data_IF_515499299636
#
_entry.id   IF_515499299636
#
_cell.length_a   1.000
_cell.length_b   1.000
_cell.length_c   1.000
_cell.angle_alpha   90.00
_cell.angle_beta   90.00
_cell.angle_gamma   90.00
#
_symmetry.space_group_name_H-M   'P 1'
#
loop_
_entity.id
_entity.type
_entity.pdbx_description
1 polymer ?
#
# COMPACT_ATOMS: atom_id res chain seq x y z
N UNK A 1 12.10 16.38 26.95
CA UNK A 1 10.86 15.76 26.91
C UNK A 1 10.40 15.30 26.12
N UNK A 2 9.86 13.73 25.70
CA UNK A 2 9.86 12.54 24.17
C UNK A 2 9.46 13.15 23.70
N UNK A 3 9.65 13.28 22.25
CA UNK A 3 9.12 13.58 20.87
C UNK A 3 7.78 12.84 20.86
N UNK A 4 6.42 13.55 20.89
CA UNK A 4 4.95 13.54 20.98
C UNK A 4 4.49 12.79 20.11
N UNK A 5 5.70 12.27 18.51
CA UNK A 5 5.60 11.81 17.61
C UNK A 5 5.82 10.63 17.39
N UNK A 6 7.04 10.32 18.30
CA UNK A 6 7.63 8.70 18.34
C UNK A 6 6.99 7.77 18.50
N UNK A 7 5.81 7.76 19.34
CA UNK A 7 4.78 6.76 19.44
C UNK A 7 4.22 6.70 18.28
N UNK A 8 3.76 7.34 17.46
CA UNK A 8 3.08 6.92 16.23
C UNK A 8 4.18 6.45 15.13
N UNK A 9 5.16 6.67 15.31
CA UNK A 9 6.40 6.13 14.50
C UNK A 9 6.32 4.88 14.76
N UNK A 10 6.79 4.49 15.98
CA UNK A 10 6.98 3.26 17.07
C UNK A 10 5.88 2.09 16.48
N UNK A 11 4.48 2.55 16.49
CA UNK A 11 3.54 1.99 15.85
C UNK A 11 3.22 1.74 14.50
N UNK A 12 3.85 2.58 13.71
CA UNK A 12 4.19 2.36 12.75
C UNK A 12 4.85 1.33 12.36
N UNK A 13 6.33 1.11 12.71
CA UNK A 13 7.35 0.70 12.93
C UNK A 13 6.55 -1.15 13.14
N UNK A 14 6.60 -1.13 13.90
CA UNK A 14 6.07 -2.19 14.48
C UNK A 14 5.12 -3.19 13.54
N UNK A 15 4.56 -2.09 12.79
CA UNK A 15 3.16 -2.66 11.81
C UNK A 15 4.05 -3.26 10.85
N UNK A 16 4.95 -2.40 10.19
CA UNK A 16 6.18 -2.79 9.11
C UNK A 16 6.70 -3.70 9.38
N UNK A 17 7.35 -4.00 10.74
CA UNK A 17 7.93 -5.45 10.91
C UNK A 17 7.44 -6.74 10.94
N UNK A 18 6.10 -6.29 11.46
CA UNK A 18 5.66 -7.43 11.58
C UNK A 18 4.39 -8.17 9.98
N UNK A 19 4.36 -7.19 8.99
CA UNK A 19 4.37 -7.33 7.48
C UNK A 19 5.60 -8.03 6.88
N UNK A 20 6.73 -7.43 7.07
CA UNK A 20 8.07 -7.96 6.74
C UNK A 20 8.46 -9.56 7.45
N UNK A 21 7.67 -9.55 8.60
CA UNK A 21 8.20 -11.06 8.93
C UNK A 21 7.13 -11.71 8.55
N UNK A 22 6.01 -11.67 8.24
CA UNK A 22 4.15 -12.27 7.13
C UNK A 22 5.04 -12.30 6.23
N UNK A 23 5.80 -11.40 5.40
CA UNK A 23 6.10 -11.58 3.93
C UNK A 23 7.50 -13.10 3.83
N UNK A 24 8.57 -12.93 5.00
CA UNK A 24 9.36 -13.48 4.19
C UNK A 24 8.87 -14.80 5.19
N UNK A 25 7.59 -15.11 5.96
CA UNK A 25 7.30 -16.58 6.27
C UNK A 25 6.58 -17.29 5.00
N UNK A 26 5.59 -16.23 4.40
CA UNK A 26 4.75 -17.11 3.58
C UNK A 26 5.47 -17.75 2.05
N UNK A 27 6.94 -16.58 2.01
CA UNK A 27 7.76 -16.71 0.32
C UNK A 27 8.41 -18.41 1.20
N UNK A 28 8.69 -18.11 1.92
CA UNK A 28 9.76 -19.59 2.47
C UNK A 28 8.43 -21.06 2.44
N UNK A 29 6.97 -20.64 3.20
CA UNK A 29 6.22 -21.86 2.86
C UNK A 29 6.02 -21.96 1.13
N UNK A 30 5.62 -21.18 1.06
CA UNK A 30 5.62 -21.31 -0.80
C UNK A 30 6.59 -22.10 -1.67
N UNK A 31 8.09 -21.53 -1.24
CA UNK A 31 9.13 -21.78 -2.11
C UNK A 31 9.12 -23.48 -1.73
N UNK A 32 8.89 -24.04 -0.59
CA UNK A 32 8.77 -25.18 -0.26
C UNK A 32 7.70 -25.93 -0.65
N UNK A 33 6.77 -25.52 -1.00
CA UNK A 33 5.52 -26.00 -1.48
C UNK A 33 5.71 -25.98 -3.20
N UNK A 34 6.25 -24.99 -3.87
CA UNK A 34 6.40 -25.14 -4.73
C UNK A 34 8.04 -26.74 -5.65
N UNK A 35 8.66 -26.47 -4.15
CA UNK A 35 10.03 -27.67 -5.19
C UNK A 35 9.65 -29.15 -4.72
N UNK A 36 8.80 -29.21 -3.61
CA UNK A 36 7.35 -30.32 -3.40
C UNK A 36 7.07 -30.72 -4.76
N UNK A 37 6.09 -30.04 -5.36
CA UNK A 37 4.63 -30.38 -6.20
C UNK A 37 5.26 -29.85 -7.68
N UNK A 38 6.27 -29.31 -8.17
CA UNK A 38 6.91 -29.54 -9.18
C UNK A 38 7.94 -30.55 -9.61
N UNK A 39 8.08 -31.41 -8.45
CA UNK A 39 9.08 -32.62 -8.48
C UNK A 39 8.30 -34.03 -9.71
N UNK A 40 9.44 -34.82 -9.89
CA UNK A 40 8.72 -35.67 -10.97
C UNK A 40 7.90 -36.77 -10.20
N UNK A 41 7.60 -37.07 -9.08
CA UNK A 41 6.66 -37.64 -8.26
C UNK A 41 5.43 -37.34 -7.79
N UNK A 42 5.81 -36.15 -7.77
CA UNK A 42 4.42 -34.80 -7.21
C UNK A 42 3.47 -35.57 -8.41
N UNK A 43 2.31 -35.52 -7.76
CA UNK A 43 0.65 -35.57 -8.73
C UNK A 43 -0.01 -34.93 -8.42
N UNK A 44 -0.43 -33.88 -8.82
CA UNK A 44 -1.53 -32.25 -8.36
C UNK A 44 -2.25 -32.01 -9.21
N UNK A 45 -3.30 -31.75 -9.33
CA UNK A 45 -4.73 -31.46 -9.91
C UNK A 45 -5.75 -31.24 -8.93
N UNK A 46 -5.75 -29.28 -8.94
CA UNK A 46 -6.66 -28.58 -7.82
C UNK A 46 -7.85 -28.07 -9.00
N UNK A 47 -9.04 -28.38 -9.00
CA UNK A 47 -9.83 -27.63 -9.75
C UNK A 47 -10.93 -26.91 -9.27
N UNK A 48 -11.47 -26.18 -9.51
CA UNK A 48 -13.21 -25.19 -8.83
C UNK A 48 -13.72 -24.77 -9.68
N UNK A 49 -15.10 -24.78 -9.57
CA UNK A 49 -15.60 -24.31 -10.53
C UNK A 49 -16.88 -23.66 -9.41
N UNK A 50 -17.58 -22.44 -10.62
CA UNK A 50 -18.80 -21.19 -9.65
C UNK A 50 -19.86 -22.28 -9.92
N UNK A 51 -20.59 -22.69 -9.01
CA UNK A 51 -21.95 -23.00 -9.10
C UNK A 51 -22.48 -21.92 -8.36
N UNK A 52 -24.40 -21.20 -8.73
CA UNK A 52 -24.79 -20.50 -8.16
C UNK A 52 -26.46 -21.28 -8.26
N UNK A 53 -27.22 -20.44 -7.57
CA UNK A 53 -28.65 -20.54 -7.44
C UNK A 53 -29.17 -19.13 -7.92
N UNK A 54 -30.76 -19.40 -8.97
CA UNK A 54 -31.76 -17.98 -8.57
C UNK A 54 -32.66 -18.12 -7.52
N UNK A 55 -31.95 -16.92 -6.75
CA UNK A 55 -33.07 -16.55 -6.03
C UNK A 55 -34.28 -16.44 -5.45
N UNK A 56 -35.14 -15.86 -7.36
CA UNK A 56 -35.86 -15.61 -7.44
C UNK A 56 -36.86 -16.68 -8.59
N UNK A 57 -36.15 -18.10 -8.29
CA UNK A 57 -36.76 -19.21 -9.14
C UNK A 57 -37.63 -19.81 -8.35
N UNK A 58 -37.69 -21.26 -9.75
CA UNK A 58 -38.29 -22.25 -9.26
C UNK A 58 -37.78 -22.87 -7.94
N UNK A 59 -37.94 -23.16 -6.46
CA UNK A 59 -37.56 -24.68 -5.61
C UNK A 59 -37.67 -25.80 -6.00
N UNK A 60 -37.22 -26.98 -5.88
CA UNK A 60 -37.44 -28.15 -5.82
C UNK A 60 -38.36 -28.72 -4.50
N UNK A 61 -39.57 -28.06 -3.76
CA UNK A 61 -39.99 -28.42 -2.94
C UNK A 61 -39.05 -27.68 -1.69
N UNK A 62 -38.81 -26.71 -1.57
CA UNK A 62 -37.71 -25.39 -0.89
C UNK A 62 -36.39 -26.01 -0.81
N UNK A 63 -35.91 -26.55 -1.99
CA UNK A 63 -34.49 -26.91 -1.63
C UNK A 63 -33.94 -25.68 -3.47
N UNK A 64 -32.70 -25.59 -2.95
CA UNK A 64 -32.40 -24.75 -4.11
C UNK A 64 -31.61 -25.03 -5.22
N UNK A 65 -32.26 -24.82 -6.23
CA UNK A 65 -31.51 -25.53 -7.81
C UNK A 65 -30.79 -24.97 -8.48
N UNK A 66 -29.45 -25.12 -8.23
CA UNK A 66 -28.14 -25.10 -8.54
C UNK A 66 -27.81 -25.20 -9.98
N UNK A 67 -27.14 -23.98 -10.50
CA UNK A 67 -26.54 -24.56 -12.02
C UNK A 67 -25.22 -24.14 -11.67
N UNK A 68 -24.06 -24.60 -13.24
CA UNK A 68 -22.33 -23.60 -13.36
C UNK A 68 -22.90 -22.92 -14.25
N UNK A 69 -21.62 -21.62 -13.77
CA UNK A 69 -21.83 -20.44 -14.43
C UNK A 69 -20.98 -21.19 -15.50
N UNK A 70 -20.66 -21.77 -16.14
CA UNK A 70 -19.46 -22.29 -16.87
C UNK A 70 -17.73 -21.87 -16.99
N UNK A 71 -17.43 -20.86 -15.47
CA UNK A 71 -16.50 -20.89 -15.15
C UNK A 71 -15.56 -21.23 -14.46
N UNK A 72 -14.47 -22.01 -14.68
CA UNK A 72 -13.63 -23.27 -14.15
C UNK A 72 -12.01 -22.77 -14.02
N UNK A 73 -11.11 -22.83 -12.78
CA UNK A 73 -10.02 -22.73 -11.97
C UNK A 73 -9.46 -24.14 -12.30
N UNK A 74 -8.13 -23.53 -12.59
CA UNK A 74 -7.63 -25.26 -12.71
C UNK A 74 -5.85 -24.93 -12.05
N UNK A 75 -5.36 -25.90 -11.23
CA UNK A 75 -3.91 -25.78 -11.05
C UNK A 75 -3.54 -27.05 -11.06
N UNK A 76 -2.75 -27.49 -12.03
CA UNK A 76 -1.95 -28.42 -12.37
C UNK A 76 -0.13 -28.42 -12.09
N UNK A 77 -0.02 -29.78 -12.03
CA UNK A 77 2.01 -29.73 -11.85
C UNK A 77 2.25 -28.57 -13.12
N UNK A 78 1.88 -28.41 -14.31
CA UNK A 78 2.39 -27.54 -15.22
C UNK A 78 2.61 -25.95 -15.16
N UNK A 79 1.80 -25.65 -14.27
CA UNK A 79 1.06 -24.52 -14.04
C UNK A 79 1.38 -23.81 -12.40
N UNK A 80 1.67 -24.98 -11.46
CA UNK A 80 1.60 -24.78 -10.08
C UNK A 80 2.72 -23.65 -9.88
N UNK A 81 3.55 -23.87 -9.95
CA UNK A 81 4.68 -22.70 -9.98
C UNK A 81 4.48 -21.55 -10.14
N UNK A 82 3.69 -21.22 -10.98
CA UNK A 82 3.18 -19.85 -11.88
C UNK A 82 1.60 -19.37 -10.81
N UNK A 83 0.83 -20.40 -10.29
CA UNK A 83 0.02 -20.16 -10.02
C UNK A 83 0.42 -19.54 -8.45
N UNK A 84 1.05 -20.30 -7.70
CA UNK A 84 1.59 -20.13 -6.36
C UNK A 84 2.13 -18.79 -6.63
N UNK A 85 3.62 -18.59 -7.42
CA UNK A 85 3.79 -17.20 -7.79
C UNK A 85 2.84 -16.25 -7.91
N UNK A 86 2.15 -16.23 -8.62
CA UNK A 86 0.80 -15.27 -8.71
C UNK A 86 -0.16 -15.13 -7.29
N UNK A 87 0.16 -15.78 -6.50
CA UNK A 87 -0.66 -16.16 -5.23
C UNK A 87 -0.05 -15.34 -4.38
N UNK A 88 1.67 -15.80 -4.33
CA UNK A 88 2.95 -14.70 -3.42
C UNK A 88 2.90 -13.54 -3.80
N UNK A 89 2.62 -12.89 -5.17
CA UNK A 89 2.62 -11.83 -5.11
C UNK A 89 1.73 -11.03 -4.92
N UNK A 90 0.21 -11.24 -5.21
CA UNK A 90 -0.95 -10.81 -4.78
C UNK A 90 -1.09 -10.67 -3.05
N UNK A 91 -0.59 -11.71 -2.39
CA UNK A 91 -0.49 -11.31 -1.08
C UNK A 91 0.46 -10.20 -0.49
N UNK A 92 1.65 -10.20 -1.26
CA UNK A 92 2.46 -9.36 -0.77
C UNK A 92 2.21 -8.01 -1.46
N UNK A 93 1.35 -7.48 -2.24
CA UNK A 93 1.13 -6.31 -3.18
C UNK A 93 -0.40 -6.12 -1.76
N UNK A 94 -1.08 -7.03 -0.88
CA UNK A 94 -1.92 -6.59 0.03
C UNK A 94 -0.71 -6.22 1.43
N UNK A 95 -0.22 -7.35 1.89
CA UNK A 95 0.77 -6.74 2.57
C UNK A 95 1.15 -4.89 2.64
N UNK A 96 1.28 -4.75 0.97
CA UNK A 96 1.78 -2.99 1.05
C UNK A 96 0.91 -2.21 1.16
N UNK A 97 -0.31 -2.72 0.44
CA UNK A 97 -2.06 -2.05 0.46
C UNK A 97 -1.83 -1.41 2.22
N UNK A 98 -1.66 -2.47 3.47
CA UNK A 98 -2.00 -2.50 4.46
C UNK A 98 -0.86 -1.70 5.21
N UNK A 99 0.39 -1.59 4.91
CA UNK A 99 1.55 -1.12 4.92
C UNK A 99 1.38 0.67 4.75
N UNK A 100 0.88 0.78 3.84
CA UNK A 100 0.50 2.00 3.15
C UNK A 100 -0.75 2.86 4.30
N UNK A 101 -1.62 2.16 4.34
CA UNK A 101 -2.71 2.55 5.30
C UNK A 101 -2.64 2.69 7.04
N UNK A 102 -1.69 1.95 7.36
CA UNK A 102 -0.87 2.45 8.62
C UNK A 102 0.11 3.79 8.65
N UNK A 103 0.76 3.77 7.27
CA UNK A 103 1.37 4.80 7.17
C UNK A 103 0.18 6.30 6.96
N UNK A 104 -0.41 6.13 6.58
CA UNK A 104 -1.75 7.52 6.09
C UNK A 104 -2.10 7.65 7.62
N UNK A 105 -2.11 6.61 8.86
CA UNK A 105 -2.52 6.70 9.94
C UNK A 105 -1.14 7.41 10.75
N UNK A 106 -0.32 7.16 10.85
CA UNK A 106 1.05 7.76 11.21
C UNK A 106 0.92 9.26 10.63
N UNK A 107 0.58 9.39 9.70
CA UNK A 107 0.89 10.55 9.42
C UNK A 107 -0.83 11.66 9.79
N UNK A 108 -1.62 11.31 9.63
CA UNK A 108 -3.30 11.74 10.38
C UNK A 108 -2.91 11.59 12.02
N UNK A 109 -2.44 10.92 12.29
CA UNK A 109 -2.04 11.14 14.03
C UNK A 109 -0.90 12.03 14.68
N UNK A 110 0.32 12.37 13.58
CA UNK A 110 0.85 12.79 13.69
C UNK A 110 0.98 14.81 13.14
N UNK A 111 0.01 14.92 12.61
CA UNK A 111 -0.75 15.92 12.15
C UNK A 111 -1.25 16.55 12.95
N UNK A 112 -2.50 15.81 13.09
CA UNK A 112 -4.08 16.20 14.06
C UNK A 112 -3.15 16.31 15.46
N UNK A 113 -2.05 15.82 16.16
CA UNK A 113 -1.63 16.01 17.41
C UNK A 113 -0.82 17.73 17.30
N UNK A 114 -0.39 18.14 15.99
CA UNK A 114 0.12 19.49 15.94
C UNK A 114 -1.13 20.35 15.64
N UNK A 115 -2.19 20.21 14.84
CA UNK A 115 -3.04 20.81 15.02
C UNK A 115 -3.55 21.46 16.29
N UNK A 116 -3.15 20.82 17.41
CA UNK A 116 -3.87 20.85 18.42
C UNK A 116 -3.30 22.43 19.16
N UNK A 117 -2.28 23.14 18.85
CA UNK A 117 -1.22 23.39 18.75
C UNK A 117 -1.39 24.58 17.70
N UNK A 118 -1.75 24.42 16.51
CA UNK A 118 -1.19 25.14 15.56
C UNK A 118 -2.83 25.62 14.25
N UNK A 119 -3.37 26.40 15.00
CA UNK A 119 -4.39 27.05 14.46
C UNK A 119 -4.89 27.06 13.38
N UNK A 120 -3.50 27.88 12.31
CA UNK A 120 -3.66 27.74 10.77
C UNK A 120 -3.36 26.66 9.85
N UNK A 121 -2.60 25.97 10.58
CA UNK A 121 -2.67 24.21 9.86
C UNK A 121 -3.82 23.60 10.27
N UNK A 122 -4.53 24.10 11.38
CA UNK A 122 -6.04 23.55 11.58
C UNK A 122 -7.16 23.80 10.62
N UNK A 123 -6.79 25.15 10.47
CA UNK A 123 -8.04 25.37 9.51
C UNK A 123 -7.56 25.30 7.65
N UNK A 124 -6.63 25.54 7.86
CA UNK A 124 -5.89 24.93 6.39
C UNK A 124 -6.60 23.73 6.46
N UNK A 125 -6.26 22.67 7.04
CA UNK A 125 -6.84 21.55 7.06
C UNK A 125 -7.93 21.46 6.79
N UNK A 126 -9.18 21.99 7.59
CA UNK A 126 -10.14 22.27 7.79
C UNK A 126 -10.73 22.70 6.24
N UNK A 127 -10.12 23.79 5.32
CA UNK A 127 -10.27 24.47 4.28
C UNK A 127 -10.48 23.18 2.77
N UNK A 128 -9.89 22.29 3.52
CA UNK A 128 -8.94 20.96 2.35
C UNK A 128 -10.30 19.66 2.67
N UNK A 129 -11.52 20.31 3.54
CA UNK A 129 -13.13 19.13 3.62
C UNK A 129 -14.06 19.57 2.71
N UNK A 130 -14.15 18.64 2.58
CA UNK A 130 -15.76 18.88 1.77
C UNK A 130 -16.94 19.87 2.39
N UNK A 131 -17.39 20.36 2.33
CA UNK A 131 -18.25 21.63 2.62
C UNK A 131 -19.22 20.68 4.15
N UNK A 132 -19.73 19.72 3.90
CA UNK A 132 -20.40 18.67 4.65
C UNK A 132 -20.24 18.33 5.94
N UNK A 133 -18.54 18.10 6.17
CA UNK A 133 -17.85 17.96 6.80
C UNK A 133 -17.10 18.84 8.03
N UNK A 134 -16.87 19.64 7.25
CA UNK A 134 -16.24 21.51 8.03
C UNK A 134 -16.54 21.74 9.21
N UNK A 135 -18.06 21.33 9.39
CA UNK A 135 -18.48 21.85 10.98
C UNK A 135 -18.47 20.89 11.98
N UNK A 136 -17.45 19.80 11.66
CA UNK A 136 -17.63 18.51 12.88
C UNK A 136 -16.13 17.89 12.55
N UNK A 137 -15.21 18.88 12.39
CA UNK A 137 -13.94 18.01 12.37
C UNK A 137 -12.85 17.41 13.18
N UNK A 138 -12.44 16.32 13.07
CA UNK A 138 -12.02 15.20 13.66
C UNK A 138 -10.87 14.40 13.12
N UNK A 139 -10.35 13.92 13.95
CA UNK A 139 -9.08 13.03 13.63
C UNK A 139 -9.62 11.92 12.63
N UNK A 140 -10.71 11.29 12.93
CA UNK A 140 -11.43 10.27 11.94
C UNK A 140 -11.90 11.09 10.80
N UNK A 141 -11.93 12.33 10.30
CA UNK A 141 -12.28 13.02 9.02
C UNK A 141 -11.17 13.67 8.25
N UNK A 142 -9.79 13.16 8.84
CA UNK A 142 -8.54 14.39 8.51
C UNK A 142 -8.72 13.76 6.93
N UNK A 143 -8.68 14.57 5.75
CA UNK A 143 -8.10 14.22 4.45
C UNK A 143 -7.56 13.09 4.25
N UNK A 144 -7.54 12.05 3.53
CA UNK A 144 -6.88 11.18 3.13
C UNK A 144 -6.11 11.67 1.53
N UNK A 145 -4.83 10.87 1.10
CA UNK A 145 -4.26 11.04 -0.27
C UNK A 145 -3.84 12.15 -0.62
N UNK A 146 -4.18 12.92 -1.61
CA UNK A 146 -2.88 13.93 -2.07
C UNK A 146 -3.48 15.31 -1.32
N UNK A 147 -4.53 15.07 -0.56
CA UNK A 147 -4.59 16.35 0.36
C UNK A 147 -4.47 15.69 1.77
N UNK A 148 -4.22 14.71 1.94
CA UNK A 148 -2.96 14.99 3.51
C UNK A 148 -1.74 15.04 2.95
N UNK A 149 -1.16 14.83 1.64
CA UNK A 149 -0.22 15.36 1.71
C UNK A 149 0.18 17.00 2.04
N UNK A 150 -0.72 17.54 1.14
CA UNK A 150 -0.78 18.59 1.22
C UNK A 150 -0.84 19.25 2.51
N UNK A 151 -1.37 19.12 3.07
CA UNK A 151 -1.31 19.08 4.94
C UNK A 151 0.00 19.02 5.43
N UNK A 152 0.58 17.83 5.04
CA UNK A 152 1.87 17.56 5.58
C UNK A 152 3.01 18.38 4.70
N UNK A 153 3.08 18.79 3.92
CA UNK A 153 4.05 19.85 2.50
C UNK A 153 3.99 21.28 4.03
N UNK A 154 2.61 21.39 3.96
CA UNK A 154 2.50 22.96 5.33
C UNK A 154 2.69 22.76 6.34
N UNK A 155 2.73 21.97 7.24
CA UNK A 155 3.29 21.30 8.46
C UNK A 155 4.71 21.60 8.40
N UNK A 156 5.20 20.75 7.18
CA UNK A 156 6.81 20.45 7.06
C UNK A 156 7.47 21.57 7.03
N UNK A 157 7.23 22.68 6.63
CA UNK A 157 7.57 24.32 6.60
C UNK A 157 8.84 23.82 5.55
N UNK A 158 9.86 24.54 5.56
CA UNK A 158 11.41 24.94 5.40
C UNK A 158 11.92 23.36 5.17
N UNK A 159 12.12 23.28 6.17
CA UNK A 159 12.60 21.29 6.54
C UNK A 159 11.91 20.67 5.63
N UNK A 160 10.85 20.77 4.93
CA UNK A 160 10.39 19.55 4.05
C UNK A 160 10.85 20.06 2.70
N UNK A 161 10.89 21.75 2.37
CA UNK A 161 11.63 21.82 1.02
C UNK A 161 13.26 21.59 0.83
N UNK A 162 13.83 21.41 1.60
CA UNK A 162 15.22 21.19 2.30
C UNK A 162 15.35 19.88 1.61
N UNK A 163 14.73 18.87 2.69
CA UNK A 163 15.09 17.47 2.95
C UNK A 163 14.38 16.56 1.52
N UNK A 164 13.13 17.51 0.99
CA UNK A 164 12.62 16.83 -0.63
C UNK A 164 14.34 17.38 -1.60
N UNK A 165 14.50 18.21 -1.82
CA UNK A 165 15.60 18.76 -2.34
C UNK A 165 16.93 18.03 -2.56
N UNK A 166 17.39 17.70 -0.88
CA UNK A 166 18.71 17.66 -0.49
C UNK A 166 19.21 15.97 -0.34
N UNK A 167 18.07 15.32 -0.29
CA UNK A 167 18.16 13.42 -0.06
C UNK A 167 19.34 13.26 -0.74
N UNK A 168 20.36 12.47 0.10
CA UNK A 168 21.03 11.32 -0.52
C UNK A 168 20.14 9.93 -1.78
N UNK A 169 18.98 9.97 -1.82
CA UNK A 169 18.21 9.40 -2.47
C UNK A 169 18.19 10.34 -3.61
N UNK A 170 17.95 11.46 -3.81
CA UNK A 170 17.46 12.45 -4.47
C UNK A 170 16.22 12.39 -5.17
N UNK A 171 15.22 11.84 -4.14
CA UNK A 171 13.35 11.19 -4.46
C UNK A 171 12.99 12.42 -3.70
N UNK A 172 12.73 12.92 -4.75
CA UNK A 172 11.01 14.10 -4.41
C UNK A 172 10.01 13.22 -3.83
N UNK A 173 10.04 13.90 -2.69
CA UNK A 173 8.81 13.42 -1.65
C UNK A 173 7.01 13.58 -2.45
N UNK A 174 7.29 14.38 -3.02
CA UNK A 174 5.89 14.40 -4.03
C UNK A 174 5.96 13.40 -5.21
N UNK A 175 6.91 12.81 -5.96
CA UNK A 175 6.51 11.77 -6.68
C UNK A 175 6.72 10.45 -5.97
N UNK A 176 7.44 10.18 -5.22
CA UNK A 176 7.09 8.81 -4.26
C UNK A 176 5.95 8.89 -3.53
N UNK A 177 5.31 10.06 -3.20
CA UNK A 177 3.98 9.59 -2.25
C UNK A 177 3.06 9.50 -3.58
N UNK A 178 3.04 10.47 -4.83
CA UNK A 178 1.95 9.91 -5.66
C UNK A 178 2.22 8.61 -5.68
N UNK A 179 2.94 8.21 -6.29
CA UNK A 179 3.29 6.60 -6.57
C UNK A 179 2.90 5.75 -5.58
N UNK A 180 3.41 5.64 -4.75
CA UNK A 180 2.83 4.55 -3.54
C UNK A 180 1.21 5.10 -3.23
N UNK A 181 0.71 6.25 -3.47
CA UNK A 181 -0.97 6.50 -3.19
C UNK A 181 -1.42 5.59 -4.27
N UNK A 182 -0.94 5.77 -6.02
CA UNK A 182 -1.75 5.30 -7.23
C UNK A 182 -1.31 3.59 -6.54
N UNK A 183 0.06 3.25 -6.21
CA UNK A 183 -0.12 2.06 -6.69
C UNK A 183 -1.01 1.38 -5.44
N UNK A 184 -1.07 1.63 -3.92
CA UNK A 184 -2.16 1.30 -3.68
C UNK A 184 -3.40 1.51 -3.56
N UNK A 185 -3.91 2.62 -4.55
CA UNK A 185 -5.21 2.35 -5.33
C UNK A 185 -5.26 1.65 -6.12
N UNK A 186 -4.48 1.21 -6.68
CA UNK A 186 -4.68 -0.01 -7.77
C UNK A 186 -4.77 -1.11 -7.30
N UNK A 187 -3.81 -1.26 -5.63
CA UNK A 187 -4.03 -2.73 -5.36
C UNK A 187 -5.48 -3.17 -5.04
N UNK A 188 -5.94 -2.09 -4.49
CA UNK A 188 -6.86 -2.20 -3.60
C UNK A 188 -8.26 -2.29 -4.40
N UNK A 189 -8.48 -1.36 -5.42
CA UNK A 189 -9.97 -1.29 -6.42
C UNK A 189 -9.45 -1.74 -7.83
N UNK A 190 -8.67 -1.93 -7.75
CA UNK A 190 -8.08 -1.98 -9.50
C UNK A 190 -7.51 -3.94 -9.70
N UNK A 191 -7.41 -4.88 -8.83
CA UNK A 191 -6.80 -5.53 -8.95
C UNK A 191 -5.08 -6.20 -9.23
N UNK A 192 -5.18 -4.90 -8.47
CA UNK A 192 -3.35 -4.71 -8.89
C UNK A 192 -3.02 -4.03 -10.63
N UNK A 193 -4.06 -3.76 -11.02
CA UNK A 193 -3.61 -2.70 -12.60
C UNK A 193 -3.94 -1.18 -12.55
N UNK A 194 -2.45 -1.22 -13.11
CA UNK A 194 -2.46 0.37 -13.04
C UNK A 194 -1.91 0.86 -14.59
N UNK A 195 -2.76 2.24 -14.62
CA UNK A 195 -2.70 2.95 -16.30
C UNK A 195 -1.09 3.33 -15.89
N UNK A 196 -0.06 3.26 -17.09
CA UNK A 196 1.06 3.82 -17.48
C UNK A 196 1.02 5.64 -16.89
N UNK A 197 0.25 5.72 -17.98
CA UNK A 197 0.34 7.17 -17.50
C UNK A 197 0.47 8.08 -15.65
N UNK A 198 -0.08 7.06 -15.14
CA UNK A 198 0.19 7.54 -13.42
C UNK A 198 1.38 7.50 -12.82
N UNK A 199 1.82 6.60 -13.48
CA UNK A 199 3.60 6.52 -13.08
C UNK A 199 4.42 7.30 -14.07
N UNK A 200 4.17 7.63 -15.38
CA UNK A 200 5.27 7.82 -16.51
C UNK A 200 4.71 9.31 -16.20
N UNK A 201 4.63 9.88 -15.22
CA UNK A 201 4.64 11.52 -15.69
C UNK A 201 6.20 12.26 -15.79
N UNK A 202 6.94 11.53 -15.79
CA UNK A 202 8.69 11.90 -16.22
C UNK A 202 9.70 10.32 -15.83
N UNK A 203 10.42 11.09 -16.99
CA UNK A 203 11.85 9.98 -16.71
C UNK A 203 12.08 9.40 -15.05
N UNK A 204 12.20 10.17 -14.40
CA UNK A 204 12.63 10.72 -12.78
C UNK A 204 11.54 10.11 -12.09
N UNK A 205 10.13 10.00 -12.61
CA UNK A 205 9.13 9.14 -11.57
C UNK A 205 8.64 7.86 -12.28
N UNK A 206 9.00 7.75 -13.36
CA UNK A 206 9.40 6.14 -13.77
C UNK A 206 10.11 5.41 -13.17
N UNK A 207 11.40 6.15 -13.20
CA UNK A 207 12.72 5.50 -12.26
C UNK A 207 12.33 5.24 -10.84
N UNK A 208 11.40 5.89 -10.45
CA UNK A 208 11.64 5.56 -8.62
C UNK A 208 10.32 4.44 -9.08
N UNK A 209 9.26 4.20 -9.55
CA UNK A 209 8.31 3.26 -9.88
C UNK A 209 8.80 1.78 -9.96
N UNK A 210 9.65 1.97 -11.19
CA UNK A 210 10.80 0.84 -11.43
C UNK A 210 11.64 0.09 -10.30
N UNK A 211 11.77 1.33 -9.75
CA UNK A 211 13.14 1.01 -8.42
C UNK A 211 11.76 0.30 -7.58
N UNK A 212 11.10 0.72 -7.31
CA UNK A 212 10.12 0.20 -6.37
C UNK A 212 8.97 -1.05 -6.24
N UNK A 213 8.73 -1.22 -7.71
CA UNK A 213 7.87 -2.10 -7.85
C UNK A 213 8.63 -2.91 -8.91
N UNK A 214 7.90 -4.10 -9.32
CA UNK A 214 7.90 -4.85 -10.50
C UNK A 214 6.57 -4.55 -10.96
N UNK A 215 6.44 -4.54 -12.55
CA UNK A 215 5.34 -4.84 -13.36
C UNK A 215 5.15 -5.65 -14.58
N UNK A 216 4.35 -5.79 -14.81
CA UNK A 216 3.98 -6.46 -16.67
C UNK A 216 3.16 -5.58 -16.73
N UNK A 217 3.44 -5.70 -18.97
CA UNK A 217 2.39 -5.27 -19.64
C UNK A 217 1.35 -6.47 -19.52
N UNK A 218 -0.06 -5.90 -19.61
CA UNK A 218 -1.25 -6.65 -19.63
C UNK A 218 -1.96 -6.49 -21.29
N UNK A 219 -2.48 -5.49 -21.53
CA UNK A 219 -2.90 -4.62 -22.48
C UNK A 219 -3.10 -2.97 -22.70
N UNK A 220 -3.40 -2.38 -23.52
CA UNK A 220 -2.89 -1.38 -24.01
C UNK A 220 -1.66 -0.55 -22.96
N UNK A 221 -2.25 0.50 -22.09
CA UNK A 221 -1.45 1.10 -21.23
C UNK A 221 -1.27 0.49 -19.79
N UNK A 222 -2.19 -0.59 -19.35
CA UNK A 222 -2.27 -1.11 -18.36
C UNK A 222 -1.30 -2.07 -18.18
N UNK A 223 -0.79 -1.96 -17.24
CA UNK A 223 0.39 -2.67 -16.03
C UNK A 223 0.18 -3.57 -14.82
N UNK A 224 0.35 -4.67 -14.71
CA UNK A 224 -0.09 -5.21 -13.71
C UNK A 224 1.11 -5.14 -12.85
N UNK A 225 1.03 -4.76 -11.80
CA UNK A 225 2.09 -5.04 -10.53
C UNK A 225 1.95 -5.74 -9.81
N UNK A 226 2.95 -6.30 -9.92
CA UNK A 226 3.97 -7.44 -9.08
C UNK A 226 5.12 -7.06 -8.18
N UNK A 227 4.84 -8.30 -6.92
CA UNK A 227 5.99 -8.19 -6.14
C UNK A 227 6.70 -9.25 -5.99
N UNK A 228 8.03 -9.39 -5.80
CA UNK A 228 8.31 -10.55 -5.13
C UNK A 228 9.12 -10.25 -3.81
N UNK A 229 9.33 -11.08 -3.16
CA UNK A 229 9.79 -10.59 -1.64
C UNK A 229 10.79 -9.82 -1.79
N UNK A 230 11.98 -9.63 -2.48
CA UNK A 230 13.35 -9.28 -2.36
C UNK A 230 12.78 -7.51 -2.83
N UNK A 231 11.74 -7.72 -3.92
CA UNK A 231 11.22 -6.38 -4.04
C UNK A 231 10.30 -5.19 -2.62
N UNK A 232 9.20 -6.39 -2.24
CA UNK A 232 8.86 -6.09 -0.83
C UNK A 232 9.69 -5.79 0.29
N UNK A 233 10.53 -6.27 0.32
CA UNK A 233 11.47 -5.81 1.65
C UNK A 233 12.57 -4.56 1.46
N UNK A 234 12.47 -4.23 0.10
CA UNK A 234 13.46 -2.83 -0.50
C UNK A 234 12.41 -1.49 -0.11
N UNK A 235 10.71 -2.40 -0.73
CA UNK A 235 9.83 -1.49 -0.23
C UNK A 235 9.71 -0.65 0.71
N UNK A 236 9.71 -1.82 1.85
CA UNK A 236 9.49 -1.61 3.09
C UNK A 236 10.43 -0.72 4.07
N UNK A 237 11.32 -1.07 3.42
CA UNK A 237 12.74 -0.01 4.09
C UNK A 237 12.85 1.01 3.76
N UNK A 238 12.20 1.26 2.41
CA UNK A 238 12.37 2.51 1.69
C UNK A 238 10.75 3.24 2.26
N UNK A 239 9.98 2.74 2.96
CA UNK A 239 8.96 3.06 3.37
C UNK A 239 9.65 3.35 4.73
N UNK A 240 9.86 2.86 5.79
CA UNK A 240 9.98 3.19 7.07
C UNK A 240 11.33 4.26 6.91
N UNK A 241 11.98 4.26 6.23
CA UNK A 241 13.35 6.16 5.93
C UNK A 241 12.27 6.81 5.25
N UNK A 242 11.22 6.75 4.66
CA UNK A 242 10.15 7.86 4.48
C UNK A 242 9.80 8.06 5.24
N UNK A 243 8.89 7.52 6.50
CA UNK A 243 8.50 7.66 7.48
C UNK A 243 9.03 8.85 8.50
N UNK A 244 10.51 7.73 8.40
CA UNK A 244 11.52 8.39 9.37
C UNK A 244 12.18 10.04 8.77
N UNK A 245 11.98 10.43 7.78
CA UNK A 245 11.98 11.97 7.23
C UNK A 245 11.15 12.18 7.76
N UNK A 246 9.36 12.24 7.43
CA UNK A 246 8.60 13.02 8.18
C UNK A 246 8.52 13.14 9.37
N UNK A 247 9.10 12.39 10.78
CA UNK A 247 8.85 12.41 11.86
C UNK A 247 10.01 12.95 12.11
N UNK A 248 11.20 13.60 11.32
CA UNK A 248 12.32 14.35 11.47
C UNK A 248 11.61 15.61 11.51
N UNK A 249 11.40 15.73 9.85
CA UNK A 249 10.85 16.86 9.49
C UNK A 249 9.96 17.66 10.21
N UNK A 250 8.91 16.70 11.04
CA UNK A 250 7.92 17.39 12.19
C UNK A 250 8.67 17.60 13.27
N UNK A 251 9.52 16.97 13.63
CA UNK A 251 10.41 17.21 15.09
C UNK A 251 10.96 18.73 14.89
N UNK A 252 11.87 18.85 13.77
CA UNK A 252 12.27 20.34 13.46
C UNK A 252 11.28 21.41 13.23
N UNK A 253 10.37 20.99 12.60
CA UNK A 253 9.68 22.13 12.41
C UNK A 253 8.92 22.46 13.95
N UNK A 254 8.59 22.01 15.17
CA UNK A 254 8.66 22.41 16.29
C UNK A 254 9.46 22.17 17.37
N UNK A 255 10.76 22.44 16.87
CA UNK A 255 11.89 22.09 18.02
C UNK A 255 11.84 21.17 18.90
N UNK A 256 11.47 20.10 18.90
CA UNK A 256 11.43 18.91 19.32
C UNK A 256 13.11 17.73 19.41
N UNK A 257 13.14 17.37 19.97
CA UNK A 257 14.21 16.19 19.26
C UNK A 257 14.06 15.13 18.90
N UNK A 258 14.91 15.14 17.84
CA UNK A 258 14.83 13.86 16.87
C UNK A 258 15.66 12.65 16.97
N UNK A 259 16.92 13.01 17.87
CA UNK A 259 17.95 12.04 17.53
C UNK A 259 18.19 10.98 18.87
N UNK A 260 16.97 11.06 19.62
CA UNK A 260 16.71 10.00 20.72
C UNK A 260 15.56 9.23 20.63
#
# INVERSE_FOLDING_TARGET
MTNKYRKYLDQFFENLLYNRHISGRITKVFQKDIKEYTSEKAKIHFASALVISDWTGPTDNGWEINFHTGIVAETTKDNYETEINRILSRQLCLLYSQSFESFERFLKDSLFERMSHDEILREYTISLLPKKQKSSFSRTKMPGGANLFKVLKKAGGESFKTFTSENNLKIKFSELWTILSEVRHSITHKESLIESELINKSEHHSGIFKFLFNSKPVFDDLLLIELDYKKFEKLIKRFSEFAFQIFKILSIEENLGWKN
#
